data_IF_641146317519
#
_entry.id   IF_641146317519
#
_cell.length_a   1.000
_cell.length_b   1.000
_cell.length_c   1.000
_cell.angle_alpha   90.00
_cell.angle_beta   90.00
_cell.angle_gamma   90.00
#
_symmetry.space_group_name_H-M   'P 1'
#
loop_
_entity.id
_entity.type
_entity.pdbx_description
1 polymer ?
#
# COMPACT_ATOMS: atom_id res chain seq x y z
N UNK A 1 -16.77 -3.16 -8.85
CA UNK A 1 -15.13 -3.39 -9.50
C UNK A 1 -15.01 -2.04 -9.83
N UNK A 2 -13.19 -1.60 -10.09
CA UNK A 2 -12.83 -0.64 -10.34
C UNK A 2 -13.54 0.57 -10.65
N UNK A 3 -14.13 0.80 -9.12
CA UNK A 3 -14.65 2.19 -8.95
C UNK A 3 -14.09 2.95 -7.64
N UNK A 4 -13.95 4.07 -7.00
CA UNK A 4 -13.53 4.86 -6.25
C UNK A 4 -14.64 5.64 -5.50
N UNK A 5 -14.40 4.88 -4.04
CA UNK A 5 -15.20 5.55 -3.47
C UNK A 5 -14.97 6.76 -2.70
N UNK A 6 -15.64 7.44 -2.49
CA UNK A 6 -15.00 8.38 -1.62
C UNK A 6 -15.78 8.43 -0.24
N UNK A 7 -15.63 8.50 1.06
CA UNK A 7 -16.27 8.76 2.24
C UNK A 7 -16.01 10.06 2.92
N UNK A 8 -17.28 10.47 3.07
CA UNK A 8 -17.12 11.74 3.77
C UNK A 8 -18.32 11.93 5.27
N UNK A 9 -17.79 12.96 6.09
CA UNK A 9 -19.01 12.82 7.69
C UNK A 9 -18.35 13.58 8.11
N UNK A 10 -19.09 13.64 9.53
CA UNK A 10 -18.46 15.20 9.87
C UNK A 10 -17.18 14.25 11.45
N UNK A 11 -16.35 15.05 11.86
CA UNK A 11 -15.45 14.26 12.37
C UNK A 11 -15.91 13.89 14.12
N UNK A 12 -15.84 12.15 13.83
CA UNK A 12 -16.68 11.11 14.73
C UNK A 12 -17.86 10.64 14.62
N UNK A 13 -18.00 10.71 13.15
CA UNK A 13 -19.08 10.17 12.49
C UNK A 13 -18.91 8.39 11.92
N UNK A 14 -17.51 8.30 12.61
CA UNK A 14 -17.35 7.01 11.96
C UNK A 14 -16.47 6.35 10.96
N UNK A 15 -15.90 7.27 10.22
CA UNK A 15 -15.37 7.13 9.13
C UNK A 15 -14.17 5.93 9.04
N UNK A 16 -13.00 6.43 9.62
CA UNK A 16 -12.04 5.74 10.25
C UNK A 16 -12.69 4.39 10.71
N UNK A 17 -13.59 4.21 12.02
CA UNK A 17 -14.40 2.68 12.08
C UNK A 17 -14.73 1.98 11.18
N UNK A 18 -15.49 2.31 10.47
CA UNK A 18 -15.72 2.05 9.01
C UNK A 18 -14.63 1.07 8.13
N UNK A 19 -13.29 1.68 7.77
CA UNK A 19 -12.11 1.65 7.17
C UNK A 19 -11.78 0.13 8.25
N UNK A 20 -11.39 0.77 9.42
CA UNK A 20 -11.26 -0.59 10.49
C UNK A 20 -11.94 -1.81 10.19
N UNK A 21 -13.15 -1.53 9.78
CA UNK A 21 -14.78 -3.02 9.70
C UNK A 21 -14.00 -3.62 8.47
N UNK A 22 -13.36 -2.68 7.75
CA UNK A 22 -13.44 -3.12 6.33
C UNK A 22 -11.59 -3.97 5.83
N UNK A 23 -11.32 -3.72 6.62
CA UNK A 23 -9.78 -4.17 7.10
C UNK A 23 -9.86 -5.13 7.75
N UNK A 24 -10.77 -5.75 8.53
CA UNK A 24 -10.93 -6.91 9.18
C UNK A 24 -10.04 -6.61 10.82
N UNK A 25 -9.72 -4.85 11.03
CA UNK A 25 -9.19 -4.76 12.33
C UNK A 25 -10.48 -4.84 13.16
N UNK A 26 -11.58 -4.70 13.26
CA UNK A 26 -12.86 -4.48 13.86
C UNK A 26 -13.75 -5.53 13.33
N UNK A 27 -14.57 -6.19 14.26
CA UNK A 27 -15.80 -6.98 13.82
C UNK A 27 -16.81 -6.06 13.77
N UNK A 28 -17.83 -6.15 12.71
CA UNK A 28 -19.03 -5.48 12.84
C UNK A 28 -20.37 -5.65 14.02
N UNK A 29 -20.63 -5.13 14.09
CA UNK A 29 -21.88 -5.03 15.19
C UNK A 29 -22.73 -5.89 14.78
N UNK A 30 -23.15 -5.72 13.42
CA UNK A 30 -24.29 -5.99 12.68
C UNK A 30 -23.57 -5.72 11.07
N UNK A 31 -24.23 -7.36 10.73
CA UNK A 31 -23.97 -7.35 9.13
C UNK A 31 -22.61 -8.23 9.13
N UNK A 32 -22.74 -8.58 7.55
CA UNK A 32 -21.50 -9.00 6.95
C UNK A 32 -19.97 -8.28 5.70
N UNK A 33 -18.85 -8.73 6.21
CA UNK A 33 -18.05 -8.68 5.21
C UNK A 33 -17.69 -9.52 4.89
N UNK A 34 -18.10 -9.59 2.82
CA UNK A 34 -17.09 -10.72 2.54
C UNK A 34 -15.97 -9.95 1.35
N UNK A 35 -15.32 -10.41 0.97
CA UNK A 35 -14.07 -10.38 0.59
C UNK A 35 -13.68 -11.48 -0.50
N UNK A 36 -13.67 -11.36 -1.93
CA UNK A 36 -13.92 -12.69 -2.70
C UNK A 36 -12.34 -12.99 -2.83
N UNK A 37 -12.28 -14.76 -2.77
CA UNK A 37 -11.11 -14.97 -1.85
C UNK A 37 -10.25 -15.20 -3.29
N UNK A 38 -8.84 -14.79 -3.01
CA UNK A 38 -8.03 -14.40 -3.68
C UNK A 38 -7.36 -12.97 -3.64
N UNK A 39 -8.42 -12.20 -3.82
CA UNK A 39 -7.99 -10.76 -3.87
C UNK A 39 -6.96 -10.19 -2.41
N UNK A 40 -6.38 -8.97 -3.23
CA UNK A 40 -5.44 -8.19 -1.78
C UNK A 40 -6.08 -7.32 -1.68
N UNK A 41 -6.51 -7.02 -0.12
CA UNK A 41 -6.38 -5.97 0.20
C UNK A 41 -5.24 -5.14 0.59
N UNK A 42 -5.16 -3.88 0.69
CA UNK A 42 -4.08 -3.02 0.49
C UNK A 42 -4.59 -1.89 1.67
N UNK A 43 -3.88 -1.65 3.03
CA UNK A 43 -4.30 -0.62 3.98
C UNK A 43 -3.55 0.27 3.86
N UNK A 44 -3.74 1.88 4.01
CA UNK A 44 -2.85 2.77 4.51
C UNK A 44 -2.79 2.50 6.24
N UNK A 45 -1.38 1.51 6.40
CA UNK A 45 -1.35 1.99 7.91
C UNK A 45 -0.88 3.53 8.56
N UNK A 46 -1.43 3.78 9.99
CA UNK A 46 -0.98 4.13 10.55
C UNK A 46 0.24 4.66 11.38
N UNK A 47 0.61 3.55 11.77
CA UNK A 47 1.93 3.00 12.76
C UNK A 47 2.92 3.04 11.58
N UNK A 48 3.38 4.57 11.87
CA UNK A 48 5.13 4.91 10.93
C UNK A 48 5.52 4.65 11.87
N UNK A 49 6.29 3.96 12.69
CA UNK A 49 7.20 3.72 13.52
C UNK A 49 7.31 2.01 13.42
N UNK A 50 6.75 1.29 13.12
CA UNK A 50 6.14 0.24 12.95
C UNK A 50 7.49 -0.63 11.91
N UNK A 51 8.23 0.61 11.22
CA UNK A 51 8.96 -0.30 10.31
C UNK A 51 10.42 0.62 10.62
N UNK A 52 10.93 0.76 11.27
CA UNK A 52 11.93 1.92 11.60
C UNK A 52 12.97 1.23 11.40
N UNK A 53 13.41 0.24 11.96
CA UNK A 53 14.28 -1.40 11.37
C UNK A 53 14.76 -1.87 9.78
N UNK A 54 13.67 -1.28 9.45
CA UNK A 54 13.19 -1.64 7.77
C UNK A 54 14.08 -0.43 6.78
N UNK A 55 14.42 -0.51 5.72
CA UNK A 55 15.03 -0.44 4.73
C UNK A 55 13.74 0.35 4.02
N UNK A 56 13.30 1.56 3.60
CA UNK A 56 12.56 2.67 3.04
C UNK A 56 12.20 1.38 1.87
N UNK A 57 13.03 1.58 0.30
CA UNK A 57 12.59 0.62 -0.36
C UNK A 57 11.93 -0.22 -0.15
N UNK A 58 12.77 -1.55 0.48
CA UNK A 58 11.98 -2.94 1.17
C UNK A 58 10.77 -2.13 1.99
N UNK A 59 10.40 -1.71 2.91
CA UNK A 59 9.22 -0.87 3.44
C UNK A 59 8.20 -0.82 2.32
N UNK A 60 8.63 -0.25 1.48
CA UNK A 60 7.38 -0.29 0.09
C UNK A 60 7.03 -1.34 -0.85
N UNK A 61 7.98 -2.38 -0.94
CA UNK A 61 8.09 -3.91 -1.31
C UNK A 61 7.32 -4.78 -0.43
N UNK A 62 7.70 -4.37 0.60
CA UNK A 62 6.63 -5.52 1.54
C UNK A 62 5.28 -5.15 2.04
N UNK A 63 4.51 -4.15 0.99
CA UNK A 63 2.86 -3.84 0.72
C UNK A 63 2.51 -5.15 -0.17
N UNK A 64 3.20 -5.68 -0.66
CA UNK A 64 3.28 -7.34 -1.22
C UNK A 64 3.99 -8.84 -1.01
N UNK A 65 3.78 -8.70 0.72
CA UNK A 65 4.32 -9.49 1.18
C UNK A 65 4.64 -10.60 0.65
N UNK A 66 3.55 -11.80 -0.20
CA UNK A 66 4.73 -12.44 -0.55
C UNK A 66 5.52 -12.69 -1.33
N UNK A 67 5.53 -11.38 -2.70
CA UNK A 67 6.92 -10.94 -3.16
C UNK A 67 7.91 -10.43 -2.67
N UNK A 68 7.47 -9.68 -1.81
CA UNK A 68 9.17 -9.82 -0.70
C UNK A 68 9.30 -10.92 0.19
N UNK A 69 8.58 -11.88 0.74
CA UNK A 69 8.91 -12.69 0.81
C UNK A 69 9.71 -13.78 0.24
N UNK A 70 9.25 -14.07 -1.16
CA UNK A 70 9.86 -14.92 -2.60
C UNK A 70 11.51 -14.28 -2.32
N UNK A 71 11.48 -12.74 -2.60
CA UNK A 71 12.74 -12.00 -2.57
C UNK A 71 14.14 -12.27 -1.64
N UNK A 72 13.46 -12.46 -0.46
CA UNK A 72 14.23 -12.84 0.79
C UNK A 72 14.78 -14.23 0.75
N UNK A 73 13.94 -14.96 0.45
CA UNK A 73 14.05 -16.35 0.29
C UNK A 73 14.67 -17.17 -0.83
N UNK A 74 14.86 -16.28 -2.32
CA UNK A 74 16.07 -16.44 -3.35
C UNK A 74 17.18 -16.02 -2.78
N UNK A 75 16.95 -14.80 -2.41
CA UNK A 75 18.82 -14.13 -2.10
C UNK A 75 19.07 -15.07 -0.72
N UNK A 76 18.33 -15.88 0.53
CA UNK A 76 19.25 -16.65 1.19
C UNK A 76 19.64 -18.25 0.38
N UNK A 77 19.31 -18.09 -0.62
CA UNK A 77 19.11 -19.79 -0.81
C UNK A 77 20.47 -19.84 -2.02
N UNK A 78 20.37 -18.50 -2.84
CA UNK A 78 21.81 -18.21 -3.44
C UNK A 78 22.98 -18.33 -2.64
N UNK A 79 22.52 -17.45 -1.84
CA UNK A 79 23.64 -17.19 -0.80
C UNK A 79 24.17 -18.11 0.12
N UNK A 80 23.86 -19.07 -0.12
CA UNK A 80 24.08 -20.76 0.17
C UNK A 80 25.75 -21.27 -0.39
N UNK A 81 26.59 -21.49 0.53
CA UNK A 81 27.93 -22.11 -0.09
C UNK A 81 27.44 -23.71 -0.10
N UNK A 82 26.84 -24.66 0.18
CA UNK A 82 26.21 -25.81 0.16
C UNK A 82 24.97 -25.72 -1.11
N UNK A 83 25.15 -25.16 -2.04
CA UNK A 83 23.95 -25.21 -2.96
C UNK A 83 23.03 -26.88 -3.48
N UNK A 84 22.51 -27.37 -2.82
CA UNK A 84 21.99 -28.78 -2.90
C UNK A 84 20.68 -28.37 -4.62
N UNK A 85 20.51 -29.70 -4.64
CA UNK A 85 19.46 -29.99 -5.68
C UNK A 85 18.01 -29.67 -5.18
N UNK A 86 17.64 -29.97 -3.68
CA UNK A 86 16.61 -29.76 -3.53
C UNK A 86 16.38 -28.03 -3.39
N UNK A 87 18.04 -27.25 -2.84
CA UNK A 87 17.75 -25.68 -3.61
C UNK A 87 16.97 -25.45 -4.56
N UNK A 88 18.01 -25.99 -5.88
CA UNK A 88 17.70 -25.60 -7.25
C UNK A 88 16.33 -25.88 -7.20
N UNK A 89 15.64 -26.44 -7.18
CA UNK A 89 14.16 -27.12 -6.98
C UNK A 89 13.19 -25.60 -6.41
N UNK A 90 13.59 -25.63 -5.18
CA UNK A 90 12.99 -24.75 -4.46
C UNK A 90 12.96 -23.16 -5.42
N UNK A 91 14.27 -23.09 -5.65
CA UNK A 91 14.63 -21.64 -6.59
C UNK A 91 13.95 -21.46 -7.62
N UNK A 92 13.69 -22.50 -8.38
CA UNK A 92 13.28 -22.51 -9.90
C UNK A 92 11.40 -22.48 -9.27
N UNK A 93 10.83 -22.56 -8.65
CA UNK A 93 9.66 -22.59 -7.80
C UNK A 93 8.99 -20.93 -7.61
N UNK A 94 10.25 -20.37 -7.18
CA UNK A 94 10.17 -19.04 -6.54
C UNK A 94 10.56 -17.91 -7.11
N UNK A 95 11.55 -18.15 -8.56
CA UNK A 95 11.66 -17.60 -10.22
C UNK A 95 10.46 -17.56 -10.81
N UNK A 96 9.34 -18.91 -10.63
CA UNK A 96 8.19 -18.78 -11.50
C UNK A 96 7.25 -18.11 -10.96
N UNK A 97 6.64 -18.08 -9.64
CA UNK A 97 6.01 -17.00 -8.55
C UNK A 97 6.56 -15.90 -8.79
N UNK A 98 7.78 -15.16 -8.67
CA UNK A 98 8.38 -13.76 -8.70
C UNK A 98 8.24 -13.42 -10.06
N UNK A 99 8.25 -14.39 -11.24
CA UNK A 99 8.05 -13.74 -12.67
C UNK A 99 6.66 -13.47 -12.84
N UNK A 100 5.38 -14.25 -12.11
CA UNK A 100 4.07 -13.94 -12.26
C UNK A 100 3.62 -12.90 -11.56
N UNK A 101 4.67 -12.16 -10.60
CA UNK A 101 4.17 -10.79 -9.67
C UNK A 101 4.59 -9.54 -10.54
N UNK A 102 5.07 -9.76 -11.49
CA UNK A 102 6.26 -8.80 -12.49
C UNK A 102 7.55 -8.03 -11.09
N UNK A 103 7.83 -9.49 -10.10
CA UNK A 103 8.79 -9.32 -9.56
C UNK A 103 10.45 -8.65 -9.27
N UNK A 104 10.90 -8.49 -11.07
CA UNK A 104 12.01 -7.90 -11.86
C UNK A 104 11.84 -6.26 -11.70
N UNK A 105 9.97 -5.89 -12.08
CA UNK A 105 10.32 -4.66 -11.79
C UNK A 105 9.90 -3.81 -9.87
N UNK A 106 10.25 -4.78 -9.33
CA UNK A 106 9.58 -3.92 -7.47
C UNK A 106 10.34 -3.17 -7.80
N UNK A 107 12.08 -2.86 -7.59
CA UNK A 107 12.49 -2.65 -7.24
C UNK A 107 12.37 -0.62 -7.89
N UNK A 108 11.96 -0.98 -9.26
CA UNK A 108 11.80 0.09 -10.13
C UNK A 108 10.66 0.75 -9.93
N UNK A 109 9.84 -0.29 -9.67
CA UNK A 109 7.91 0.47 -9.20
C UNK A 109 7.90 1.23 -7.57
N UNK A 110 9.19 0.11 -6.75
CA UNK A 110 8.93 0.86 -5.58
C UNK A 110 9.43 2.79 -5.39
N UNK A 111 10.35 2.77 -6.33
CA UNK A 111 11.47 4.04 -6.74
C UNK A 111 10.41 4.87 -7.44
N UNK A 112 9.47 4.22 -8.26
CA UNK A 112 8.95 5.28 -8.97
C UNK A 112 7.70 6.26 -7.78
N UNK A 113 6.97 5.23 -6.80
CA UNK A 113 5.99 5.85 -5.96
C UNK A 113 7.02 6.73 -4.82
N UNK A 114 8.07 6.31 -4.34
CA UNK A 114 8.72 6.97 -3.73
C UNK A 114 8.52 8.69 -3.99
N UNK A 115 9.37 8.56 -5.41
CA UNK A 115 9.63 9.68 -6.16
C UNK A 115 8.99 10.71 -6.46
N UNK A 116 7.54 9.97 -6.89
CA UNK A 116 6.02 10.65 -6.76
C UNK A 116 5.35 11.00 -5.62
N UNK A 117 5.84 10.87 -4.88
CA UNK A 117 5.26 11.14 -3.29
C UNK A 117 6.81 12.63 -2.30
N UNK A 118 7.67 12.36 -3.89
CA UNK A 118 8.81 13.49 -3.20
C UNK A 118 9.93 12.78 -1.84
N UNK A 119 9.74 11.47 -1.79
CA UNK A 119 10.99 11.00 -0.91
C UNK A 119 11.85 10.41 -2.42
N UNK A 120 13.03 11.30 -1.96
CA UNK A 120 14.43 11.42 -2.61
C UNK A 120 14.97 10.01 -3.37
N UNK A 121 15.64 9.62 -4.26
CA UNK A 121 16.58 8.36 -4.73
C UNK A 121 17.33 8.24 -3.48
N UNK A 122 18.22 9.20 -2.86
CA UNK A 122 19.20 9.25 -1.28
C UNK A 122 18.39 8.40 -0.59
N UNK A 123 16.90 8.73 0.09
CA UNK A 123 16.43 8.25 1.27
C UNK A 123 15.79 6.30 0.66
N UNK A 124 16.02 6.32 -0.35
CA UNK A 124 15.75 4.88 -0.64
C UNK A 124 16.39 3.71 0.28
N UNK A 125 17.93 3.91 -0.20
CA UNK A 125 18.33 2.84 0.97
C UNK A 125 19.02 3.19 2.05
N UNK A 126 18.17 4.24 2.97
CA UNK A 126 18.31 4.30 4.23
C UNK A 126 17.74 3.49 5.02
N UNK A 127 17.75 3.08 6.09
CA UNK A 127 16.71 2.48 7.05
C UNK A 127 15.73 4.18 7.44
N UNK A 128 14.08 3.12 7.69
CA UNK A 128 13.14 4.34 8.01
C UNK A 128 13.13 5.00 9.44
N UNK A 129 13.97 4.34 10.46
CA UNK A 129 14.47 5.32 11.50
C UNK A 129 15.48 6.75 10.97
N UNK A 130 15.86 6.59 10.45
CA UNK A 130 16.32 8.11 9.58
C UNK A 130 15.38 8.53 9.26
N UNK A 131 14.33 8.85 8.78
CA UNK A 131 13.49 9.65 7.98
C UNK A 131 12.40 10.14 9.01
N UNK A 132 12.08 11.55 8.36
CA UNK A 132 11.22 12.43 9.64
C UNK A 132 10.46 11.56 9.88
N UNK A 133 9.11 12.18 10.34
CA UNK A 133 7.98 11.43 11.12
C UNK A 133 6.87 11.85 9.54
N UNK A 134 7.22 12.50 9.04
CA UNK A 134 6.25 13.05 7.61
C UNK A 134 6.82 12.11 6.33
N UNK A 135 8.36 12.22 6.10
CA UNK A 135 8.76 11.25 5.36
C UNK A 135 8.15 9.88 5.60
N UNK A 136 8.23 9.04 6.84
CA UNK A 136 7.69 8.09 7.34
C UNK A 136 6.32 7.58 6.84
N UNK A 137 5.41 8.92 6.84
CA UNK A 137 4.06 8.51 6.49
C UNK A 137 3.76 8.31 4.93
N UNK A 138 4.55 9.47 4.35
CA UNK A 138 4.52 9.41 2.92
C UNK A 138 5.18 7.69 2.22
N UNK A 139 6.27 7.01 2.43
CA UNK A 139 7.00 5.84 2.78
C UNK A 139 5.47 4.61 2.94
N UNK A 140 4.73 5.00 4.16
CA UNK A 140 3.25 4.34 4.25
C UNK A 140 2.51 4.17 3.07
N UNK A 141 2.16 5.16 2.31
CA UNK A 141 1.16 5.63 1.19
C UNK A 141 1.98 4.88 0.04
N UNK A 142 3.23 4.70 0.10
CA UNK A 142 3.92 4.42 -0.97
C UNK A 142 3.43 2.70 -1.23
N UNK A 143 3.63 2.61 0.34
CA UNK A 143 3.62 0.88 0.31
C UNK A 143 2.52 0.58 0.08
N UNK A 144 1.04 1.54 0.71
CA UNK A 144 -0.42 0.63 0.07
C UNK A 144 -0.67 1.22 -1.51
N UNK A 145 -0.05 1.44 -1.83
CA UNK A 145 -0.10 1.95 -3.58
C UNK A 145 0.62 0.58 -3.98
N UNK A 146 1.49 0.21 -3.76
CA UNK A 146 2.92 -0.70 -4.12
C UNK A 146 1.50 -2.40 -4.60
N UNK A 147 2.49 -2.61 -5.82
CA UNK A 147 2.02 -3.78 -6.18
C UNK A 147 0.53 -4.17 -6.98
N UNK A 148 -0.28 -3.22 -7.21
CA UNK A 148 -1.43 -2.68 -7.89
C UNK A 148 -2.32 -3.96 -6.85
N UNK A 149 -2.95 -3.42 -5.91
CA UNK A 149 -3.53 -3.93 -4.51
C UNK A 149 -5.18 -4.18 -5.72
N UNK A 150 -5.86 -5.26 -5.36
CA UNK A 150 -7.54 -5.45 -6.20
C UNK A 150 -8.38 -4.41 -5.06
N UNK A 151 -8.05 -4.05 -4.26
CA UNK A 151 -8.73 -3.59 -2.99
C UNK A 151 -8.08 -2.51 -2.37
N UNK A 152 -8.26 -1.11 -2.07
CA UNK A 152 -7.20 0.10 -1.54
C UNK A 152 -7.94 0.61 -0.88
N UNK A 153 -7.50 0.47 0.37
CA UNK A 153 -8.12 1.79 1.83
C UNK A 153 -7.06 2.88 2.23
N UNK A 154 -7.61 3.90 1.85
CA UNK A 154 -7.26 5.19 2.30
C UNK A 154 -7.76 5.82 3.27
N UNK A 155 -7.12 6.18 4.10
CA UNK A 155 -7.78 7.20 5.03
C UNK A 155 -6.87 8.77 5.28
N UNK A 156 -7.25 9.52 5.13
CA UNK A 156 -6.59 10.60 5.04
C UNK A 156 -5.11 10.45 4.37
N UNK A 157 -5.15 10.05 2.86
CA UNK A 157 -3.84 10.00 1.95
C UNK A 157 -3.21 11.09 2.04
N UNK A 158 -3.87 12.21 1.63
CA UNK A 158 -3.25 13.87 1.10
C UNK A 158 -2.64 14.34 2.60
N UNK A 159 -2.64 13.69 3.60
CA UNK A 159 -1.78 14.84 4.58
C UNK A 159 -0.48 14.38 4.48
N UNK A 160 0.38 15.53 5.02
CA UNK A 160 2.02 15.65 4.93
C UNK A 160 2.25 15.77 3.68
N UNK A 161 0.94 15.80 2.60
CA UNK A 161 1.70 15.91 0.78
C UNK A 161 1.54 17.26 0.97
N UNK A 162 2.71 17.62 -0.17
CA UNK A 162 2.83 19.09 -0.87
C UNK A 162 1.69 18.61 -1.75
N UNK A 163 1.79 19.89 -2.76
CA UNK A 163 0.67 20.48 -3.88
C UNK A 163 1.30 18.79 -4.83
N UNK A 164 2.65 19.00 -5.59
CA UNK A 164 3.22 18.59 -5.96
C UNK A 164 2.97 16.83 -6.11
N UNK A 165 3.05 16.16 -4.64
CA UNK A 165 2.69 14.84 -4.54
C UNK A 165 1.22 14.53 -4.39
N UNK A 166 0.68 15.65 -3.94
CA UNK A 166 -1.07 15.64 -3.67
C UNK A 166 -1.49 15.47 -5.20
N UNK A 167 -0.67 15.92 -6.46
CA UNK A 167 -0.92 15.83 -8.28
C UNK A 167 -0.86 14.94 -8.43
N UNK A 168 0.49 14.12 -8.02
CA UNK A 168 0.89 12.88 -8.23
C UNK A 168 -0.26 11.65 -7.84
N UNK A 169 -0.39 12.00 -6.99
CA UNK A 169 -1.54 10.69 -6.10
C UNK A 169 -2.88 10.92 -6.80
N UNK A 170 -3.24 11.92 -6.71
CA UNK A 170 -4.60 12.19 -7.92
C UNK A 170 -4.64 11.52 -9.32
N UNK A 171 -3.45 11.72 -9.77
CA UNK A 171 -3.26 11.30 -11.28
C UNK A 171 -3.04 9.54 -11.19
N UNK A 172 -1.85 9.33 -9.95
CA UNK A 172 -2.01 7.32 -9.89
C UNK A 172 -3.61 7.11 -9.60
N UNK A 173 -4.09 7.95 -8.41
CA UNK A 173 -5.79 7.44 -8.56
C UNK A 173 -6.57 7.14 -9.15
N UNK A 174 -6.79 8.35 -10.27
CA UNK A 174 -8.09 8.19 -11.47
C UNK A 174 -7.21 7.57 -12.76
N UNK A 175 -5.74 6.72 -12.62
CA UNK A 175 -5.18 5.57 -13.71
C UNK A 175 -5.44 3.84 -12.89
N UNK A 176 -6.08 4.41 -11.49
CA UNK A 176 -5.79 3.23 -10.91
C UNK A 176 -7.48 1.77 -11.56
N UNK A 177 -6.99 1.01 -12.12
CA UNK A 177 -8.19 0.13 -12.39
C UNK A 177 -8.71 -0.31 -11.94
N UNK A 178 -8.44 -0.78 -10.01
CA UNK A 178 -9.22 -1.35 -9.46
C UNK A 178 -10.15 -0.31 -8.16
N UNK A 179 -11.06 -1.43 -7.54
CA UNK A 179 -11.75 -0.48 -6.19
C UNK A 179 -10.79 0.17 -5.57
N UNK A 180 -11.07 1.55 -5.08
CA UNK A 180 -10.69 2.48 -3.98
C UNK A 180 -11.52 2.66 -2.81
N UNK A 181 -11.05 2.77 -1.70
CA UNK A 181 -12.17 3.31 -0.59
C UNK A 181 -11.48 4.23 0.10
N UNK A 182 -11.60 5.61 0.01
CA UNK A 182 -10.74 6.59 0.50
C UNK A 182 -12.09 7.53 1.55
N UNK A 183 -11.27 7.88 2.61
CA UNK A 183 -12.29 8.57 3.58
C UNK A 183 -10.87 10.14 3.55
N UNK A 184 -11.53 11.11 3.16
CA UNK A 184 -10.38 12.66 3.36
C UNK A 184 -11.96 13.24 3.77
N UNK A 185 -11.36 14.70 4.65
CA UNK A 185 -12.02 15.86 4.36
C UNK A 185 -12.10 17.00 3.44
N UNK A 186 -10.64 16.04 2.45
CA UNK A 186 -10.55 17.36 1.03
C UNK A 186 -12.11 17.00 -0.23
N UNK A 187 -12.60 17.41 0.02
CA UNK A 187 -13.89 17.49 -0.94
C UNK A 187 -13.35 17.74 -2.45
N UNK A 188 -12.54 18.79 -2.32
CA UNK A 188 -11.76 18.82 -3.69
C UNK A 188 -11.11 17.36 -4.32
N UNK A 189 -10.31 16.81 -3.97
CA UNK A 189 -9.49 15.62 -3.88
C UNK A 189 -10.37 14.51 -4.22
N UNK A 190 -11.85 14.60 -3.60
CA UNK A 190 -12.21 13.29 -3.52
C UNK A 190 -12.82 13.64 -4.93
N UNK A 191 -13.64 14.71 -5.06
CA UNK A 191 -14.32 15.16 -6.14
C UNK A 191 -13.46 15.04 -7.51
N UNK A 192 -12.38 14.61 -7.36
CA UNK A 192 -11.00 14.87 -8.53
C UNK A 192 -10.82 12.96 -9.00
N UNK A 193 -10.72 12.26 -7.77
CA UNK A 193 -10.57 10.73 -7.57
C UNK A 193 -11.55 10.12 -7.57
N UNK A 194 -12.66 10.52 -7.35
CA UNK A 194 -13.78 9.58 -7.22
C UNK A 194 -15.29 9.38 -8.02
N UNK A 195 -15.72 8.27 -8.50
CA UNK A 195 -16.75 7.89 -9.22
C UNK A 195 -17.60 8.01 -8.05
N UNK A 196 -17.94 7.62 -7.23
CA UNK A 196 -18.51 7.78 -6.36
C UNK A 196 -18.47 8.29 -5.18
N UNK A 197 -19.34 9.03 -3.94
CA UNK A 197 -19.50 9.32 -2.82
C UNK A 197 -20.27 8.90 -1.40
N UNK A 198 -20.32 8.67 -0.61
CA UNK A 198 -20.85 8.04 0.53
C UNK A 198 -20.89 9.14 1.86
N UNK A 199 -21.70 9.69 2.16
CA UNK A 199 -22.18 10.24 3.20
C UNK A 199 -22.11 9.76 4.66
N UNK A 200 -21.55 9.43 5.60
CA UNK A 200 -21.65 8.75 6.86
C UNK A 200 -21.94 10.11 7.38
N UNK A 201 -23.70 9.78 8.09
CA UNK A 201 -24.24 10.86 9.17
C UNK A 201 -24.53 9.76 10.66
N UNK A 202 -24.99 10.87 11.34
CA UNK A 202 -24.99 10.02 12.69
C UNK A 202 -26.95 9.87 12.74
N UNK A 203 -27.07 8.35 12.97
CA UNK A 203 -28.34 8.04 13.07
C UNK A 203 -28.85 9.03 14.00
#
# INVERSE_FOLDING_TARGET
EGNCYGIIGANGAGKSTFLKILSGELEPTQGDISITPGQRLSVLEQDHFKYDDCIVLDTVIMGNQRLYDIMKEKDAIYAKEDFTEEDGIRASELEGEFATMNGWEAESDAATLLNGLNIDTELHYKKMSELSGSEKVKVLLARALFGNPDILLLDEPTNHLDLDAIRWLEEFLINFENTIIVVSHDRYFLNKVCTHTVDIDYA
#
